data_IF_582637228917
#
_entry.id   IF_582637228917
#
_cell.length_a   1.000
_cell.length_b   1.000
_cell.length_c   1.000
_cell.angle_alpha   90.00
_cell.angle_beta   90.00
_cell.angle_gamma   90.00
#
_symmetry.space_group_name_H-M   'P 1'
#
loop_
_entity.id
_entity.type
_entity.pdbx_description
1 polymer ?
#
# COMPACT_ATOMS: atom_id res chain seq x y z
N UNK A 1 5.62 11.91 0.73
CA UNK A 1 7.32 11.94 0.75
C UNK A 1 7.60 10.19 0.87
N UNK A 2 7.65 9.56 -0.24
CA UNK A 2 8.31 7.60 -0.12
C UNK A 2 9.28 7.20 -0.63
N UNK A 3 10.02 7.91 -1.00
CA UNK A 3 11.28 7.50 -2.45
C UNK A 3 12.32 7.09 -1.44
N UNK A 4 12.46 7.32 0.03
CA UNK A 4 13.61 7.14 0.62
C UNK A 4 13.29 5.97 0.94
N UNK A 5 11.61 5.33 1.63
CA UNK A 5 11.51 4.19 1.40
C UNK A 5 11.65 3.06 0.58
N UNK A 6 11.55 3.38 -0.63
CA UNK A 6 11.44 2.66 -2.01
C UNK A 6 12.66 2.12 -2.30
N UNK A 7 13.94 3.33 -1.86
CA UNK A 7 15.28 2.96 -1.82
C UNK A 7 15.64 2.37 -0.97
N UNK A 8 15.31 2.06 0.32
CA UNK A 8 16.00 1.60 1.47
C UNK A 8 15.23 0.17 0.85
N UNK A 9 14.01 -0.38 0.45
CA UNK A 9 13.53 -1.22 0.06
C UNK A 9 14.53 -2.54 -0.95
N UNK A 10 14.38 -1.08 -1.71
CA UNK A 10 15.24 -1.92 -3.50
C UNK A 10 17.12 -2.72 -2.78
N UNK A 11 17.71 -1.39 -1.74
CA UNK A 11 18.88 -1.88 -1.35
C UNK A 11 18.79 -3.54 -0.45
N UNK A 12 17.72 -3.46 0.37
CA UNK A 12 17.90 -4.60 0.86
C UNK A 12 16.87 -5.88 0.11
N UNK A 13 16.50 -5.81 -0.96
CA UNK A 13 15.91 -6.34 -1.92
C UNK A 13 15.68 -6.34 -3.17
N UNK A 14 16.76 -6.29 -4.01
CA UNK A 14 17.48 -6.03 -4.98
C UNK A 14 16.39 -6.52 -5.93
N UNK A 15 16.36 -7.63 -6.17
CA UNK A 15 15.16 -8.43 -6.84
C UNK A 15 13.63 -9.05 -6.15
N UNK A 16 13.02 -8.31 -5.65
CA UNK A 16 11.63 -8.30 -5.04
C UNK A 16 11.28 -7.00 -5.95
N UNK A 17 9.87 -7.25 -6.64
CA UNK A 17 9.05 -6.04 -7.28
C UNK A 17 8.60 -5.04 -6.53
N UNK A 18 9.06 -3.81 -6.44
CA UNK A 18 8.01 -2.80 -6.11
C UNK A 18 6.98 -2.41 -6.72
N UNK A 19 5.89 -2.50 -6.45
CA UNK A 19 4.06 -2.40 -7.07
C UNK A 19 4.04 -1.29 -6.20
N UNK A 20 3.40 0.18 -6.82
CA UNK A 20 2.62 1.00 -6.53
C UNK A 20 1.61 1.28 -6.21
N UNK A 21 0.93 1.08 -5.70
CA UNK A 21 -0.98 1.66 -5.94
C UNK A 21 -0.96 2.94 -5.30
N UNK A 22 -1.22 3.83 -6.58
CA UNK A 22 -1.64 5.10 -5.97
C UNK A 22 -2.70 5.92 -7.43
N UNK A 23 -3.58 6.83 -6.27
CA UNK A 23 -4.35 7.79 -7.30
C UNK A 23 -3.80 8.27 -8.89
N UNK A 24 -5.11 8.23 -9.33
CA UNK A 24 -4.26 8.87 -11.14
C UNK A 24 -3.42 10.34 -10.86
N UNK A 25 -3.87 11.16 -10.21
CA UNK A 25 -3.23 12.92 -10.23
C UNK A 25 -1.76 12.58 -10.03
N UNK A 26 -1.86 11.09 -8.79
CA UNK A 26 0.14 11.20 -8.50
C UNK A 26 0.96 10.07 -9.17
N UNK A 27 0.09 9.13 -10.05
CA UNK A 27 0.71 7.98 -10.49
C UNK A 27 2.07 8.72 -11.61
N UNK A 28 1.46 9.79 -12.34
CA UNK A 28 3.17 9.85 -12.93
C UNK A 28 4.22 10.34 -12.20
N UNK A 29 4.26 10.81 -11.01
CA UNK A 29 5.15 10.73 -10.16
C UNK A 29 5.91 9.69 -9.69
N UNK A 30 5.19 8.79 -9.62
CA UNK A 30 5.85 7.33 -9.52
C UNK A 30 6.51 6.81 -10.36
N UNK A 31 5.92 6.92 -11.42
CA UNK A 31 6.77 6.37 -12.70
C UNK A 31 8.05 6.87 -13.01
N UNK A 32 7.79 8.02 -12.43
CA UNK A 32 9.74 8.92 -12.53
C UNK A 32 10.66 7.76 -11.32
N UNK A 33 9.86 7.56 -10.41
CA UNK A 33 10.86 6.48 -9.73
C UNK A 33 11.32 5.33 -9.93
N UNK A 34 12.66 5.39 -10.49
CA UNK A 34 13.72 4.27 -10.45
C UNK A 34 13.35 3.05 -9.90
N UNK A 35 12.86 3.06 -8.77
CA UNK A 35 12.84 2.08 -7.63
C UNK A 35 11.53 1.04 -8.17
N UNK A 36 10.29 1.61 -8.55
CA UNK A 36 8.85 0.74 -8.93
C UNK A 36 9.07 0.32 -10.18
N UNK A 37 8.63 -0.39 -10.01
CA UNK A 37 8.38 -1.97 -11.33
C UNK A 37 7.22 -0.79 -12.19
N UNK A 38 6.07 -1.22 -11.26
CA UNK A 38 4.21 -1.16 -11.59
C UNK A 38 3.78 0.19 -10.69
N UNK A 39 3.22 0.73 -10.98
CA UNK A 39 2.19 1.27 -10.82
C UNK A 39 0.47 0.96 -11.38
N UNK A 40 -0.09 0.91 -10.00
CA UNK A 40 -1.16 0.66 -10.25
C UNK A 40 -2.22 1.35 -9.72
N UNK A 41 -3.21 2.06 -10.86
CA UNK A 41 -3.82 3.14 -10.44
C UNK A 41 -4.85 2.46 -10.05
N UNK A 42 -5.02 3.47 -8.51
CA UNK A 42 -6.71 3.38 -7.63
C UNK A 42 -7.55 3.33 -8.49
N UNK A 43 -8.89 2.68 -8.81
CA UNK A 43 -9.98 3.01 -9.21
C UNK A 43 -10.87 4.10 -8.51
N UNK A 44 -10.60 4.40 -6.87
CA UNK A 44 -11.70 4.67 -6.01
C UNK A 44 -11.63 6.38 -6.52
N UNK A 45 -12.92 7.17 -5.98
CA UNK A 45 -13.70 7.79 -6.41
C UNK A 45 -13.96 8.66 -4.94
N UNK A 46 -13.20 9.73 -4.54
CA UNK A 46 -13.87 10.31 -3.63
C UNK A 46 -15.02 10.28 -3.15
N UNK A 47 -15.45 10.05 -1.50
CA UNK A 47 -16.97 10.05 -1.11
C UNK A 47 -17.21 8.81 -0.93
N UNK A 48 -17.27 7.83 -1.44
CA UNK A 48 -17.76 6.70 -1.66
C UNK A 48 -17.13 5.47 -1.33
N UNK A 49 -17.66 4.73 -0.14
CA UNK A 49 -17.01 3.71 0.20
C UNK A 49 -16.54 2.62 -0.78
N UNK A 50 -17.65 2.36 -1.91
CA UNK A 50 -16.86 1.57 -2.54
C UNK A 50 -16.44 -0.19 -2.83
N UNK A 51 -16.85 -0.34 -1.45
CA UNK A 51 -16.56 -1.51 -1.07
C UNK A 51 -16.59 -2.70 -2.15
N UNK A 52 -17.75 -2.64 -3.07
CA UNK A 52 -17.76 -4.03 -4.37
C UNK A 52 -16.32 -3.52 -5.27
N UNK A 53 -15.96 -2.62 -4.84
CA UNK A 53 -14.82 -2.06 -6.00
C UNK A 53 -13.71 -2.32 -5.69
N UNK A 54 -13.57 -2.27 -3.95
CA UNK A 54 -12.24 -2.28 -2.97
C UNK A 54 -12.32 -3.52 -3.07
N UNK A 55 -13.20 -4.65 -2.76
CA UNK A 55 -12.79 -6.13 -2.72
C UNK A 55 -12.87 -6.94 -4.42
N UNK A 56 -13.41 -6.78 -5.55
CA UNK A 56 -12.76 -6.90 -6.99
C UNK A 56 -10.89 -6.62 -6.62
N UNK A 57 -10.85 -5.27 -6.53
CA UNK A 57 -9.41 -4.72 -6.52
C UNK A 57 -8.56 -5.85 -5.64
N UNK A 58 -8.79 -5.73 -4.63
CA UNK A 58 -8.31 -6.69 -3.53
C UNK A 58 -8.27 -8.07 -3.58
N UNK A 59 -8.60 -8.74 -4.75
CA UNK A 59 -8.61 -9.75 -5.06
C UNK A 59 -7.89 -10.00 -6.51
N UNK A 60 -7.58 -8.95 -6.84
CA UNK A 60 -6.72 -8.48 -7.92
C UNK A 60 -5.41 -8.73 -7.34
N UNK A 61 -4.95 -8.27 -6.26
CA UNK A 61 -4.06 -7.67 -5.40
C UNK A 61 -3.76 -9.02 -4.95
N UNK A 62 -4.56 -9.93 -4.52
CA UNK A 62 -4.40 -11.64 -4.23
C UNK A 62 -3.56 -12.24 -5.01
N UNK A 63 -4.18 -11.80 -6.20
CA UNK A 63 -3.94 -12.70 -6.91
C UNK A 63 -2.33 -12.50 -8.11
N UNK A 64 -1.97 -11.51 -7.71
CA UNK A 64 -0.25 -11.19 -7.62
C UNK A 64 0.55 -11.87 -6.52
N UNK A 65 -0.34 -12.03 -5.63
CA UNK A 65 0.89 -12.76 -4.33
C UNK A 65 1.95 -12.28 -3.71
N UNK A 66 1.32 -10.51 -3.11
CA UNK A 66 2.34 -9.81 -3.03
C UNK A 66 2.55 -10.68 -1.36
N UNK A 67 4.01 -10.19 -0.94
CA UNK A 67 4.24 -11.38 0.26
C UNK A 67 4.17 -9.86 1.82
N UNK A 68 4.20 -8.92 0.87
CA UNK A 68 4.17 -7.52 2.05
C UNK A 68 3.25 -6.55 1.53
N UNK A 69 2.99 -5.81 2.54
CA UNK A 69 1.77 -4.46 1.84
C UNK A 69 2.51 -3.52 2.92
N UNK A 70 3.37 -2.77 2.53
CA UNK A 70 3.94 -1.04 3.29
C UNK A 70 2.94 0.13 2.65
N UNK A 71 1.62 0.15 4.16
CA UNK A 71 0.75 1.21 3.91
C UNK A 71 1.33 2.51 4.48
N UNK A 72 1.83 3.40 3.93
CA UNK A 72 1.58 5.02 3.87
C UNK A 72 1.23 5.40 4.47
N UNK A 73 -0.26 5.82 3.49
CA UNK A 73 -1.12 6.88 4.21
C UNK A 73 -1.93 5.82 5.59
N UNK A 74 -2.68 7.17 6.52
CA UNK A 74 -2.86 6.97 7.90
C UNK A 74 -3.96 6.60 8.06
N UNK A 75 -4.96 6.73 7.05
CA UNK A 75 -6.67 6.26 7.00
C UNK A 75 -6.73 4.74 6.85
N UNK A 76 -7.96 4.51 7.61
CA UNK A 76 -7.91 2.85 7.73
C UNK A 76 -8.81 2.40 6.01
N UNK A 77 -8.76 3.13 5.24
CA UNK A 77 -9.27 2.71 3.91
C UNK A 77 -8.30 1.72 3.25
N UNK A 78 -7.08 2.30 3.42
CA UNK A 78 -5.61 1.44 2.67
C UNK A 78 -5.42 0.56 3.24
N UNK A 79 -5.48 0.25 4.83
CA UNK A 79 -4.88 -0.66 5.35
C UNK A 79 -6.33 -1.98 5.17
N UNK A 80 -7.51 -1.96 4.94
CA UNK A 80 -8.70 -2.37 4.66
C UNK A 80 -8.25 -3.26 3.33
N UNK A 81 -7.90 -3.11 2.26
CA UNK A 81 -7.20 -3.39 0.92
C UNK A 81 -6.22 -4.33 0.84
N UNK A 82 -5.20 -3.99 1.70
CA UNK A 82 -3.94 -5.11 2.02
C UNK A 82 -4.54 -6.10 2.62
N UNK A 83 -5.43 -6.27 3.60
CA UNK A 83 -6.00 -7.12 4.60
C UNK A 83 -6.88 -8.46 3.26
N UNK A 84 -8.03 -7.25 2.51
CA UNK A 84 -8.93 -8.06 1.77
C UNK A 84 -8.19 -8.55 1.01
N UNK A 85 -7.15 -7.86 0.83
CA UNK A 85 -6.13 -8.84 -0.71
C UNK A 85 -5.17 -10.28 0.05
N UNK A 86 -5.58 -10.89 1.80
CA UNK A 86 -4.78 -11.82 2.23
C UNK A 86 -3.18 -11.66 2.57
N UNK A 87 -2.11 -10.16 2.05
CA UNK A 87 -1.60 -10.20 1.95
C UNK A 87 -0.89 -10.15 3.95
N UNK A 88 0.19 -11.62 3.82
CA UNK A 88 0.75 -11.56 4.96
C UNK A 88 1.47 -10.80 6.11
N UNK A 89 1.93 -10.11 5.79
CA UNK A 89 2.85 -8.96 5.95
C UNK A 89 1.98 -7.58 5.72
N UNK A 90 1.60 -6.77 6.66
CA UNK A 90 0.66 -5.61 6.43
C UNK A 90 1.98 -4.65 7.38
N UNK A 91 2.19 -3.34 7.03
CA UNK A 91 3.57 -3.24 7.37
C UNK A 91 3.03 -1.18 7.05
N UNK A 92 2.81 -0.94 8.68
CA UNK A 92 2.39 0.66 8.16
C UNK A 92 2.43 1.30 9.83
N UNK A 93 1.97 2.63 10.07
CA UNK A 93 1.62 3.37 11.71
C UNK A 93 0.50 2.86 12.06
N UNK A 94 0.40 3.25 13.40
CA UNK A 94 -1.01 3.19 13.94
C UNK A 94 -1.67 3.58 13.75
N UNK A 95 -2.02 5.13 12.68
CA UNK A 95 -2.59 6.21 12.47
C UNK A 95 -4.67 5.64 13.62
N UNK A 96 -5.72 6.05 12.76
CA UNK A 96 -6.84 5.78 13.01
C UNK A 96 -7.11 3.94 14.03
N UNK A 97 -6.20 3.78 15.08
CA UNK A 97 -6.31 2.19 15.61
C UNK A 97 -6.61 1.13 14.82
N UNK A 98 -6.03 1.06 13.42
CA UNK A 98 -5.27 0.08 12.70
C UNK A 98 -5.30 -1.32 13.20
N UNK A 99 -5.48 -1.46 14.09
CA UNK A 99 -5.56 -3.00 14.94
C UNK A 99 -5.90 -4.01 13.75
N UNK A 100 -5.46 -5.17 13.81
CA UNK A 100 -5.49 -6.43 13.18
C UNK A 100 -5.63 -6.13 11.42
N UNK A 101 -5.52 -5.04 10.99
CA UNK A 101 -5.59 -4.67 9.48
C UNK A 101 -4.15 -4.09 9.38
N UNK A 102 -3.32 -3.92 9.93
CA UNK A 102 -1.47 -3.66 10.06
C UNK A 102 -1.19 -4.40 11.20
N UNK A 103 -0.30 -5.53 10.89
CA UNK A 103 0.22 -6.21 11.97
C UNK A 103 1.69 -6.32 12.26
N UNK A 104 2.39 -5.54 11.66
CA UNK A 104 3.61 -5.19 11.75
C UNK A 104 3.18 -3.07 12.15
N UNK A 105 3.25 -3.20 12.75
CA UNK A 105 2.73 -1.83 13.55
C UNK A 105 3.48 -1.08 14.14
N UNK A 106 4.48 0.07 13.60
CA UNK A 106 5.04 0.98 13.80
C UNK A 106 4.64 2.21 14.77
N UNK A 107 4.49 2.95 15.71
CA UNK A 107 4.33 4.03 16.43
C UNK A 107 4.64 5.40 15.75
N UNK A 108 3.88 5.84 15.94
CA UNK A 108 4.47 7.60 15.94
C UNK A 108 4.78 7.71 17.10
N UNK A 109 5.51 7.69 17.06
CA UNK A 109 6.48 8.31 19.15
C UNK A 109 6.52 10.07 18.51
N UNK A 110 5.60 10.51 18.16
CA UNK A 110 5.62 12.02 18.54
C UNK A 110 4.88 12.09 19.78
N UNK A 111 5.60 13.10 20.62
CA UNK A 111 4.69 13.50 22.08
C UNK A 111 3.75 14.70 21.77
#
# INVERSE_FOLDING_TARGET
MAQPLLRLLRERHPLRPIDVLAPPSVAPVWRQMAEVDEVLETPFRHGALQLKERWKFARLLRRRGYAEAHVLPNTLKFALIAWLAGIARRVGYKGESRYGLINVMHHDDAP
#
